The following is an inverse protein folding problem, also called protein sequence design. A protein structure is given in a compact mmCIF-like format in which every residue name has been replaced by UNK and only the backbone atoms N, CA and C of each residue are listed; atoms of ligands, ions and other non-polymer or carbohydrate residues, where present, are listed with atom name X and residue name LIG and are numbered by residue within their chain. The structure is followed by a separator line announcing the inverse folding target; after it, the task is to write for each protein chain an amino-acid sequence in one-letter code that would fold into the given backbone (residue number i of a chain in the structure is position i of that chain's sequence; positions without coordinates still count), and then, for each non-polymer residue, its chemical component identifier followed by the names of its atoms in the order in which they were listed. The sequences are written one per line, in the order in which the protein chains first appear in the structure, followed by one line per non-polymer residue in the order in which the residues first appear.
data_IF_188743708614
#
_entry.id   IF_188743708614
#
_cell.length_a   1.000
_cell.length_b   1.000
_cell.length_c   1.000
_cell.angle_alpha   90.00
_cell.angle_beta   90.00
_cell.angle_gamma   90.00
#
_symmetry.space_group_name_H-M   'P 1'
#
loop_
_entity.id
_entity.type
_entity.pdbx_description
1 polymer ?
#
# COMPACT_ATOMS: atom_id res chain seq x y z
N UNK A 1 -22.73 -9.78 -2.93
CA UNK A 1 -21.98 -8.15 -2.15
C UNK A 1 -21.98 -8.34 -0.95
N UNK A 2 -21.10 -7.99 -0.07
CA UNK A 2 -20.77 -8.09 1.61
C UNK A 2 -20.17 -7.02 2.33
N UNK A 3 -18.97 -7.20 3.11
CA UNK A 3 -18.27 -6.09 3.65
C UNK A 3 -17.20 -5.70 2.75
N UNK A 4 -16.69 -4.40 3.52
CA UNK A 4 -15.49 -4.93 3.15
C UNK A 4 -14.49 -3.56 4.14
N UNK A 5 -13.19 -4.10 4.96
CA UNK A 5 -12.39 -2.99 5.87
C UNK A 5 -11.72 -2.34 5.03
N UNK A 6 -11.69 -0.95 5.33
CA UNK A 6 -10.67 -0.41 5.35
C UNK A 6 -9.29 -0.85 5.45
N UNK A 7 -8.39 -0.91 5.12
CA UNK A 7 -6.77 -1.62 5.68
C UNK A 7 -5.98 -0.58 5.37
N UNK A 8 -6.16 0.18 4.38
CA UNK A 8 -4.76 1.02 3.76
C UNK A 8 -4.41 2.27 5.20
N UNK A 9 -3.30 2.16 5.67
CA UNK A 9 -2.56 2.82 6.87
C UNK A 9 -3.02 4.59 6.98
N UNK A 10 -2.91 5.58 5.32
CA UNK A 10 -3.34 6.43 5.60
C UNK A 10 -4.80 6.96 5.28
N UNK A 11 -5.62 5.78 5.09
CA UNK A 11 -7.02 6.63 5.13
C UNK A 11 -7.80 6.54 6.33
N UNK A 12 -8.19 7.79 6.40
CA UNK A 12 -9.06 8.55 7.99
C UNK A 12 -9.99 7.96 8.18
N UNK A 13 -10.42 6.38 7.92
CA UNK A 13 -11.69 5.63 8.13
C UNK A 13 -10.93 4.14 8.41
N UNK A 14 -9.42 3.85 8.77
CA UNK A 14 -8.04 2.98 8.21
C UNK A 14 -8.71 1.59 9.98
N UNK A 15 -9.42 0.66 9.35
CA UNK A 15 -9.80 -0.32 10.49
C UNK A 15 -11.43 -0.21 10.64
N UNK A 16 -12.39 0.43 9.75
CA UNK A 16 -13.81 0.73 9.85
C UNK A 16 -14.01 -0.50 8.30
N UNK A 17 -15.34 -1.07 8.98
CA UNK A 17 -16.02 -2.05 7.92
C UNK A 17 -17.23 -1.42 7.65
N UNK A 18 -17.66 -1.37 6.29
CA UNK A 18 -18.80 -0.97 5.49
C UNK A 18 -19.29 -1.77 4.67
N UNK A 19 -20.52 -1.81 4.61
CA UNK A 19 -21.07 -2.81 3.31
C UNK A 19 -20.66 -1.90 2.19
N UNK A 20 -20.73 -3.08 1.07
CA UNK A 20 -20.63 -2.97 -0.49
C UNK A 20 -21.58 -2.69 -0.75
N UNK A 21 -22.10 -1.43 -1.49
CA UNK A 21 -23.51 -1.42 -2.13
C UNK A 21 -22.62 -1.59 -3.86
N UNK A 22 -21.43 -1.63 -4.34
CA UNK A 22 -21.69 -1.41 -5.73
C UNK A 22 -19.85 -1.50 -5.88
N UNK A 23 -19.49 -2.50 -6.93
CA UNK A 23 -18.03 -2.65 -7.70
C UNK A 23 -18.11 -1.37 -9.32
N UNK A 24 -17.13 -1.33 -9.42
CA UNK A 24 -16.83 -0.27 -10.50
C UNK A 24 -15.63 -0.63 -10.82
N UNK A 25 -15.37 -0.31 -12.21
CA UNK A 25 -13.77 0.29 -12.52
C UNK A 25 -13.45 1.85 -12.73
N UNK A 26 -12.60 2.59 -11.95
CA UNK A 26 -13.28 4.03 -12.57
C UNK A 26 -11.21 4.46 -12.79
N UNK A 27 -11.18 4.72 -14.43
CA UNK A 27 -9.85 4.87 -14.73
C UNK A 27 -8.60 3.78 -15.14
N UNK A 28 -9.26 2.53 -14.98
CA UNK A 28 -8.89 1.15 -14.98
C UNK A 28 -8.72 0.68 -13.34
N UNK A 29 -8.74 1.08 -12.00
CA UNK A 29 -8.57 0.91 -10.65
C UNK A 29 -9.55 0.33 -10.43
N UNK A 30 -9.85 -0.73 -9.60
CA UNK A 30 -10.78 -1.38 -9.32
C UNK A 30 -11.56 -0.63 -8.13
N UNK A 31 -12.71 -0.12 -8.08
CA UNK A 31 -13.54 0.77 -6.98
C UNK A 31 -14.44 0.26 -6.45
N UNK A 32 -14.83 0.52 -5.23
CA UNK A 32 -15.89 -0.32 -4.39
C UNK A 32 -16.75 0.68 -3.59
N UNK A 33 -18.11 1.38 -4.03
CA UNK A 33 -19.09 1.77 -3.61
C UNK A 33 -19.69 1.67 -2.31
N UNK A 34 -19.41 2.16 -0.94
CA UNK A 34 -19.86 2.04 0.22
C UNK A 34 -21.01 2.72 1.08
N UNK A 35 -21.61 1.71 1.91
CA UNK A 35 -22.63 2.77 2.28
C UNK A 35 -21.69 3.16 3.53
N UNK A 36 -21.65 4.67 3.43
CA UNK A 36 -21.60 5.88 4.83
C UNK A 36 -22.45 5.23 5.56
N UNK A 37 -22.20 6.47 7.03
CA UNK A 37 -22.59 6.60 8.59
C UNK A 37 -24.09 7.14 8.10
N UNK A 38 -24.22 8.64 7.30
CA UNK A 38 -25.08 9.60 7.90
C UNK A 38 -25.90 9.54 6.47
N UNK A 39 -25.99 8.39 5.58
CA UNK A 39 -26.80 8.24 4.52
C UNK A 39 -26.21 8.60 3.03
N UNK A 40 -24.83 8.82 3.37
CA UNK A 40 -24.20 9.15 2.07
C UNK A 40 -23.55 7.83 1.90
N UNK A 41 -22.70 8.15 0.87
CA UNK A 41 -21.86 6.75 0.21
C UNK A 41 -20.36 7.31 0.40
N UNK A 42 -19.37 6.45 0.57
CA UNK A 42 -17.99 6.70 0.05
C UNK A 42 -17.87 5.94 -0.66
N UNK A 43 -16.37 6.05 -1.32
CA UNK A 43 -15.99 5.12 -2.65
C UNK A 43 -14.19 4.96 -2.41
N UNK A 44 -13.92 4.04 -2.36
CA UNK A 44 -12.44 3.22 -1.99
C UNK A 44 -12.36 2.48 -3.22
N UNK A 45 -10.73 2.57 -3.41
CA UNK A 45 -9.90 1.41 -3.83
C UNK A 45 -9.92 -0.11 -3.35
N UNK A 46 -10.63 -0.81 -4.18
CA UNK A 46 -10.45 -1.98 -3.83
C UNK A 46 -9.29 -2.61 -2.94
N UNK A 47 -7.98 -1.94 -3.50
CA UNK A 47 -6.52 -2.43 -2.82
C UNK A 47 -6.52 -1.62 -1.70
N UNK A 48 -7.03 -1.07 -1.21
CA UNK A 48 -7.48 -0.37 0.03
C UNK A 48 -8.32 -1.07 1.66
N UNK A 49 -8.53 -1.94 0.82
CA UNK A 49 -9.83 -2.48 1.83
C UNK A 49 -8.92 -4.38 1.53
N UNK A 50 -9.21 -4.99 2.92
CA UNK A 50 -8.88 -6.56 3.03
C UNK A 50 -9.88 -7.48 1.51
N UNK A 51 -10.54 -6.33 0.99
CA UNK A 51 -10.51 -7.44 -0.32
C UNK A 51 -9.41 -6.99 -1.61
N UNK A 52 -8.47 -5.93 -1.64
CA UNK A 52 -7.26 -6.31 -1.89
C UNK A 52 -7.05 -7.89 -2.60
N UNK A 53 -6.32 -7.58 -4.12
CA UNK A 53 -5.92 -8.98 -4.58
C UNK A 53 -4.22 -9.12 -3.59
N UNK A 54 -3.99 -10.41 -3.76
CA UNK A 54 -3.01 -10.50 -3.19
C UNK A 54 -2.01 -9.71 -4.04
N UNK A 55 -0.96 -9.03 -3.41
CA UNK A 55 0.37 -8.54 -3.93
C UNK A 55 0.79 -9.97 -4.76
N UNK A 56 1.54 -9.11 -5.94
CA UNK A 56 2.33 -10.56 -6.31
C UNK A 56 3.64 -10.76 -6.08
N UNK A 57 3.61 -9.79 -4.81
CA UNK A 57 4.98 -10.27 -3.57
C UNK A 57 4.52 -10.65 -2.51
N UNK A 58 2.78 -11.04 -2.31
CA UNK A 58 2.53 -11.79 -1.19
C UNK A 58 2.77 -13.05 -1.28
N UNK A 59 3.18 -13.85 -1.94
CA UNK A 59 3.59 -15.10 -2.32
C UNK A 59 5.52 -15.24 -1.84
N UNK A 60 5.73 -14.24 -2.15
CA UNK A 60 7.40 -13.92 -1.40
C UNK A 60 7.28 -14.61 0.22
N UNK A 61 7.23 -14.75 0.72
CA UNK A 61 7.11 -14.50 2.52
C UNK A 61 8.08 -13.15 2.73
N UNK A 62 7.08 -12.59 2.40
CA UNK A 62 8.19 -10.85 3.15
C UNK A 62 7.46 -10.12 4.29
N UNK A 63 7.33 -11.08 5.43
CA UNK A 63 7.15 -10.65 6.85
C UNK A 63 7.96 -9.53 6.96
N UNK A 64 9.26 -9.62 6.13
CA UNK A 64 10.32 -8.84 6.21
C UNK A 64 10.50 -7.49 5.11
N UNK A 65 10.15 -6.22 5.37
CA UNK A 65 9.79 -4.80 4.76
C UNK A 65 10.90 -4.79 3.62
N UNK A 66 10.29 -4.93 2.18
CA UNK A 66 10.61 -5.06 1.13
C UNK A 66 11.75 -3.76 0.88
N UNK A 67 11.73 -2.95 2.00
CA UNK A 67 12.77 -1.82 1.85
C UNK A 67 12.59 -1.57 3.79
N UNK A 68 14.09 -1.83 4.04
CA UNK A 68 14.77 -1.72 5.54
C UNK A 68 15.26 -0.75 5.60
N UNK A 69 15.17 0.25 6.47
CA UNK A 69 15.58 1.73 6.49
C UNK A 69 17.00 1.69 7.14
N UNK A 70 17.34 0.96 8.08
CA UNK A 70 18.92 0.56 8.16
C UNK A 70 19.71 -0.20 7.32
N UNK A 71 18.91 -0.71 6.70
CA UNK A 71 19.75 -1.12 4.84
C UNK A 71 19.72 -0.16 4.00
N UNK A 72 18.84 0.45 3.87
CA UNK A 72 19.02 2.07 3.10
C UNK A 72 19.86 2.61 3.17
N UNK A 73 19.98 3.16 4.73
CA UNK A 73 20.83 3.85 5.50
C UNK A 73 22.36 2.74 4.48
N UNK A 74 22.91 2.14 4.97
CA UNK A 74 23.56 1.60 4.67
C UNK A 74 24.67 1.29 3.41
N UNK A 75 23.17 1.37 2.43
CA UNK A 75 23.48 1.37 1.33
C UNK A 75 23.63 2.48 0.72
N UNK A 76 23.37 3.61 1.09
CA UNK A 76 23.66 4.90 1.18
C UNK A 76 25.24 5.61 1.03
N UNK A 77 25.84 4.91 2.66
CA UNK A 77 27.00 5.30 2.78
C UNK A 77 28.06 3.89 2.21
N UNK A 78 27.91 2.91 1.43
CA UNK A 78 28.41 2.53 0.97
C UNK A 78 28.49 3.26 -0.67
N UNK A 79 27.74 3.76 -1.41
CA UNK A 79 27.37 4.57 -2.48
C UNK A 79 29.01 5.32 -2.45
N UNK A 80 28.52 5.96 -1.23
CA UNK A 80 29.66 7.67 -0.90
C UNK A 80 30.48 7.05 -0.94
N UNK A 81 31.54 6.02 -0.24
CA UNK A 81 32.12 5.34 -0.14
C UNK A 81 33.25 5.05 -1.64
N UNK A 82 32.40 4.24 -2.27
CA UNK A 82 32.59 3.97 -3.94
C UNK A 82 32.97 4.95 -4.23
N UNK A 83 32.29 6.30 -4.32
CA UNK A 83 32.47 7.52 -4.64
C UNK A 83 33.89 8.24 -4.04
N UNK A 84 33.97 7.98 -3.20
CA UNK A 84 35.33 8.88 -2.75
C UNK A 84 36.37 8.02 -2.90
N UNK A 85 36.48 6.64 -2.81
CA UNK A 85 37.61 5.47 -2.98
C UNK A 85 37.78 6.07 -4.44
N UNK A 86 37.29 5.81 -5.42
CA UNK A 86 37.78 6.38 -6.57
C UNK A 86 38.33 8.11 -7.09
N UNK A 87 38.20 8.67 -6.60
CA UNK A 87 38.74 9.63 -6.79
C UNK A 87 40.03 9.98 -5.63
N UNK A 88 40.65 9.26 -5.03
CA UNK A 88 41.82 9.09 -4.30
C UNK A 88 42.76 8.44 -4.59
N UNK A 89 42.62 7.64 -6.02
CA UNK A 89 43.34 7.08 -6.98
C UNK A 89 43.88 7.52 -8.15
N UNK A 90 44.39 8.79 -8.18
CA UNK A 90 45.42 9.55 -9.32
C UNK A 90 46.32 10.13 -8.55
#
# INVERSE_FOLDING_TARGET
MGWATITHPFHPRGGQRFQILKARKVSGIQTLILRGTSGGTLTVSQEWTDRAKPSPYSSMNMDDPVFNTECLLALVELVENIRTKKTKKG
#
